data_IF_264632259324
#
_entry.id   IF_264632259324
#
_cell.length_a   1.000
_cell.length_b   1.000
_cell.length_c   1.000
_cell.angle_alpha   90.00
_cell.angle_beta   90.00
_cell.angle_gamma   90.00
#
_symmetry.space_group_name_H-M   'P 1'
#
loop_
_entity.id
_entity.type
_entity.pdbx_description
1 polymer ?
#
# COMPACT_ATOMS: atom_id res chain seq x y z
N UNK A 1 13.55 22.17 18.67
CA UNK A 1 14.01 20.71 18.51
C UNK A 1 13.01 19.65 18.03
N UNK A 2 13.78 19.61 16.54
CA UNK A 2 13.17 18.81 15.63
C UNK A 2 13.03 17.69 15.75
N UNK A 3 12.29 16.83 15.73
CA UNK A 3 11.75 15.71 15.71
C UNK A 3 11.53 14.87 14.27
N UNK A 4 12.48 14.51 13.95
CA UNK A 4 12.85 13.92 12.61
C UNK A 4 11.38 12.83 12.23
N UNK A 5 10.77 14.20 11.13
CA UNK A 5 10.29 13.60 9.73
C UNK A 5 8.93 12.40 10.42
N UNK A 6 8.84 11.55 10.57
CA UNK A 6 7.71 10.46 11.41
C UNK A 6 7.15 11.57 12.66
N UNK A 7 5.92 11.32 12.58
CA UNK A 7 5.51 11.93 13.63
C UNK A 7 5.47 11.73 14.82
N UNK A 8 5.25 11.67 15.95
CA UNK A 8 5.45 11.13 17.31
C UNK A 8 4.59 10.32 17.31
N UNK A 9 3.68 10.09 16.63
CA UNK A 9 2.61 8.96 16.56
C UNK A 9 3.28 7.93 15.58
N UNK A 10 3.76 7.65 14.52
CA UNK A 10 4.37 6.96 13.34
C UNK A 10 5.56 6.65 14.07
N UNK A 11 6.39 7.59 15.01
CA UNK A 11 7.57 6.81 15.99
C UNK A 11 6.88 6.00 16.86
N UNK A 12 6.13 6.06 17.27
CA UNK A 12 5.38 5.41 18.77
C UNK A 12 4.69 4.13 18.89
N UNK A 13 3.94 4.52 17.33
CA UNK A 13 3.21 3.41 16.65
C UNK A 13 4.31 2.42 16.16
N UNK A 14 5.21 2.84 15.30
CA UNK A 14 6.37 1.82 15.16
C UNK A 14 7.43 1.08 15.71
N UNK A 15 7.09 1.87 17.42
CA UNK A 15 7.73 1.53 18.32
C UNK A 15 6.75 0.46 19.28
N UNK A 16 5.61 0.62 19.20
CA UNK A 16 4.67 -0.33 20.18
C UNK A 16 4.77 -1.82 18.85
N UNK A 17 4.72 -1.69 17.87
CA UNK A 17 5.42 -2.89 17.32
C UNK A 17 6.76 -3.42 17.70
N UNK A 18 7.60 -2.94 17.94
CA UNK A 18 8.76 -3.59 18.55
C UNK A 18 8.81 -4.34 19.61
N UNK A 19 8.17 -4.07 20.53
CA UNK A 19 7.89 -4.66 22.24
C UNK A 19 7.90 -6.41 21.98
N UNK A 20 7.12 -6.93 20.42
CA UNK A 20 6.65 -8.08 20.42
C UNK A 20 5.24 -7.96 20.63
N UNK A 21 4.53 -6.87 20.81
CA UNK A 21 3.07 -6.36 21.36
C UNK A 21 2.70 -5.47 20.19
N UNK A 22 2.97 -6.24 18.88
CA UNK A 22 1.81 -5.61 17.84
C UNK A 22 0.46 -5.51 18.20
N UNK A 23 0.10 -5.00 19.39
CA UNK A 23 -1.21 -4.51 19.07
C UNK A 23 -1.51 -3.75 18.09
N UNK A 24 -2.13 -4.61 16.93
CA UNK A 24 -2.85 -4.45 15.85
C UNK A 24 -3.64 -3.62 16.36
N UNK A 25 -4.18 -2.04 15.62
CA UNK A 25 -5.00 -1.35 15.77
C UNK A 25 -6.32 -1.73 15.27
N UNK A 26 -6.12 -3.74 14.75
CA UNK A 26 -7.13 -4.59 14.05
C UNK A 26 -7.20 -5.31 14.41
N UNK A 27 -6.71 -6.17 15.67
CA UNK A 27 -6.78 -7.27 16.43
C UNK A 27 -8.03 -7.69 16.68
N UNK A 28 -8.69 -6.36 17.24
CA UNK A 28 -10.03 -7.08 17.82
C UNK A 28 -11.08 -7.64 16.36
N UNK A 29 -11.10 -7.12 15.43
CA UNK A 29 -11.98 -7.50 14.32
C UNK A 29 -11.61 -9.26 13.45
N UNK A 30 -12.22 -10.01 14.21
CA UNK A 30 -12.11 -11.31 13.74
C UNK A 30 -12.57 -11.63 11.99
N UNK A 31 -12.86 -9.96 11.24
CA UNK A 31 -13.31 -10.33 9.90
C UNK A 31 -12.50 -9.55 8.96
N UNK A 32 -11.23 -9.13 9.84
CA UNK A 32 -10.24 -8.05 8.95
C UNK A 32 -9.36 -8.75 7.49
N UNK A 33 -9.08 -9.83 7.77
CA UNK A 33 -8.63 -11.08 6.79
C UNK A 33 -9.58 -10.74 5.69
N UNK A 34 -10.52 -11.26 5.89
CA UNK A 34 -11.87 -11.20 4.67
C UNK A 34 -12.37 -10.54 4.02
N UNK A 35 -11.99 -8.81 4.68
CA UNK A 35 -11.59 -7.73 3.65
C UNK A 35 -10.79 -7.82 2.94
N UNK A 36 -9.52 -8.43 3.55
CA UNK A 36 -8.12 -7.63 2.73
C UNK A 36 -8.29 -8.84 1.68
N UNK A 37 -8.54 -10.08 1.71
CA UNK A 37 -8.58 -11.30 0.80
C UNK A 37 -9.95 -10.75 -0.28
N UNK A 38 -10.96 -10.72 0.12
CA UNK A 38 -12.40 -9.67 -0.78
C UNK A 38 -11.19 -8.34 -1.64
N UNK A 39 -10.92 -7.74 -1.10
CA UNK A 39 -10.28 -6.48 -1.63
C UNK A 39 -9.22 -6.86 -2.85
N UNK A 40 -8.20 -7.87 -2.51
CA UNK A 40 -7.42 -8.34 -3.16
C UNK A 40 -7.76 -9.02 -4.25
N UNK A 41 -9.04 -10.13 -4.44
CA UNK A 41 -9.28 -10.35 -5.16
C UNK A 41 -10.47 -9.86 -6.49
N UNK A 42 -11.16 -9.05 -5.86
CA UNK A 42 -12.02 -8.02 -6.47
C UNK A 42 -11.36 -7.40 -7.29
N UNK A 43 -10.47 -6.58 -6.59
CA UNK A 43 -9.12 -5.82 -7.57
C UNK A 43 -8.35 -5.97 -9.04
N UNK A 44 -8.39 -7.74 -8.31
CA UNK A 44 -8.21 -7.76 -10.11
C UNK A 44 -8.45 -7.42 -10.96
N UNK A 45 -9.80 -6.88 -11.10
CA UNK A 45 -10.49 -6.74 -12.26
C UNK A 45 -10.97 -5.25 -12.54
N UNK A 46 -10.59 -4.44 -13.26
CA UNK A 46 -11.04 -2.91 -13.26
C UNK A 46 -12.39 -3.02 -14.43
N UNK A 47 -13.01 -2.40 -14.52
CA UNK A 47 -14.11 -1.86 -15.28
C UNK A 47 -13.83 -0.47 -16.29
N UNK A 48 -13.79 -0.51 -17.54
CA UNK A 48 -14.13 1.10 -18.36
C UNK A 48 -15.32 1.26 -18.04
N UNK A 49 -14.91 3.08 -17.95
CA UNK A 49 -16.39 4.25 -18.30
C UNK A 49 -17.24 3.55 -19.08
N UNK A 50 -17.12 3.02 -19.95
CA UNK A 50 -17.57 3.01 -21.18
C UNK A 50 -18.56 1.68 -21.21
N UNK A 51 -18.43 0.93 -20.02
CA UNK A 51 -19.15 -0.53 -19.99
C UNK A 51 -20.51 -0.24 -20.01
N UNK A 52 -21.39 -1.19 -19.99
CA UNK A 52 -22.75 -1.24 -20.03
C UNK A 52 -23.50 -2.11 -18.42
N UNK A 53 -24.59 -1.70 -18.35
CA UNK A 53 -25.35 -2.39 -16.98
C UNK A 53 -25.31 -3.52 -16.79
N UNK A 54 -24.85 -4.57 -18.13
CA UNK A 54 -24.79 -5.95 -18.01
C UNK A 54 -22.86 -6.44 -17.67
N UNK A 55 -21.67 -5.13 -17.85
CA UNK A 55 -20.74 -5.81 -17.32
C UNK A 55 -20.83 -5.25 -15.74
N UNK A 56 -21.26 -4.22 -15.71
CA UNK A 56 -21.67 -3.76 -14.01
C UNK A 56 -22.35 -4.76 -13.32
N UNK A 57 -23.33 -5.55 -13.92
CA UNK A 57 -23.89 -6.46 -13.41
C UNK A 57 -22.96 -7.60 -13.27
N UNK A 58 -22.25 -8.36 -13.96
CA UNK A 58 -21.55 -9.20 -14.09
C UNK A 58 -19.85 -9.29 -13.17
N UNK A 59 -19.61 -7.77 -12.69
CA UNK A 59 -18.32 -7.68 -11.81
C UNK A 59 -19.29 -7.26 -10.54
N UNK A 60 -20.15 -7.06 -10.31
CA UNK A 60 -20.93 -7.42 -8.79
C UNK A 60 -21.26 -9.04 -8.90
N UNK A 61 -21.24 -10.29 -9.57
CA UNK A 61 -21.92 -11.28 -9.82
C UNK A 61 -19.99 -12.14 -8.76
N UNK A 62 -19.23 -11.25 -10.03
CA UNK A 62 -17.66 -11.39 -9.81
C UNK A 62 -17.08 -11.22 -8.61
N UNK A 63 -17.61 -9.99 -7.94
CA UNK A 63 -16.94 -9.63 -6.32
C UNK A 63 -17.90 -10.46 -5.73
N UNK A 64 -18.91 -10.78 -5.71
CA UNK A 64 -19.54 -11.81 -4.48
C UNK A 64 -18.92 -13.25 -4.61
N UNK A 65 -18.52 -13.75 -5.75
CA UNK A 65 -17.68 -14.97 -5.63
C UNK A 65 -16.43 -14.87 -5.09
N UNK A 66 -15.72 -13.77 -5.12
CA UNK A 66 -14.31 -13.19 -4.32
C UNK A 66 -14.53 -13.40 -3.06
N UNK A 67 -15.87 -12.53 -2.43
CA UNK A 67 -16.20 -12.62 -0.97
C UNK A 67 -16.22 -13.98 -0.98
N UNK A 68 -17.02 -14.70 -1.50
CA UNK A 68 -17.14 -15.97 -0.83
C UNK A 68 -15.88 -17.35 -1.00
N UNK A 69 -15.07 -16.99 -1.76
CA UNK A 69 -13.73 -17.14 -1.28
C UNK A 69 -12.91 -17.03 -0.62
N UNK A 70 -12.97 -15.50 -0.35
CA UNK A 70 -12.90 -15.07 0.77
C UNK A 70 -12.86 -15.67 2.34
N UNK A 71 -14.15 -15.87 2.21
CA UNK A 71 -14.64 -16.75 3.75
C UNK A 71 -14.36 -18.30 3.35
N UNK A 72 -13.70 -18.88 2.50
CA UNK A 72 -13.20 -19.93 2.45
C UNK A 72 -11.57 -20.18 2.72
N UNK A 73 -11.00 -19.35 1.98
CA UNK A 73 -9.55 -19.09 2.42
C UNK A 73 -9.23 -18.26 3.69
N UNK A 74 -9.61 -17.64 3.66
CA UNK A 74 -9.14 -16.29 4.97
C UNK A 74 -8.54 -16.55 6.48
N UNK A 75 -9.70 -17.86 7.02
CA UNK A 75 -9.24 -18.43 8.39
C UNK A 75 -8.10 -19.26 8.54
N UNK A 76 -7.97 -19.65 7.01
CA UNK A 76 -6.57 -20.66 6.43
C UNK A 76 -5.45 -19.50 6.81
N UNK A 77 -5.64 -18.23 5.89
CA UNK A 77 -4.33 -17.53 5.65
C UNK A 77 -4.18 -16.63 6.75
N UNK A 78 -5.10 -16.67 7.85
CA UNK A 78 -4.51 -15.58 9.17
C UNK A 78 -4.37 -16.83 9.90
N UNK A 79 -4.44 -18.05 10.09
CA UNK A 79 -3.24 -18.92 10.70
C UNK A 79 -1.79 -19.57 10.01
N UNK A 80 -1.92 -19.36 8.83
CA UNK A 80 -0.56 -19.77 7.91
C UNK A 80 0.16 -18.44 7.42
N UNK A 81 -0.34 -17.47 7.67
CA UNK A 81 0.32 -16.39 6.65
C UNK A 81 -0.13 -15.43 5.30
N UNK A 82 0.13 -14.74 4.91
CA UNK A 82 -0.35 -14.42 3.92
C UNK A 82 1.01 -15.16 2.85
N UNK A 83 0.52 -15.75 1.49
CA UNK A 83 1.45 -15.92 0.36
C UNK A 83 2.22 -14.15 -0.11
N UNK A 84 3.42 -14.94 -0.07
CA UNK A 84 4.23 -13.95 -0.97
C UNK A 84 3.56 -13.50 -2.68
N UNK A 85 3.28 -12.11 -2.83
CA UNK A 85 2.52 -12.09 -4.09
C UNK A 85 3.91 -11.81 -5.43
N UNK A 86 3.10 -12.24 -6.38
CA UNK A 86 4.48 -12.40 -7.67
C UNK A 86 4.57 -11.78 -7.69
N UNK A 87 4.20 -10.27 -7.91
CA UNK A 87 5.24 -8.99 -7.98
C UNK A 87 6.32 -8.80 -7.05
N UNK A 88 6.15 -8.73 -5.61
CA UNK A 88 7.22 -9.20 -4.56
C UNK A 88 7.99 -10.07 -4.74
N UNK A 89 7.32 -11.40 -4.91
CA UNK A 89 8.89 -12.40 -5.60
C UNK A 89 9.64 -12.08 -6.40
N UNK A 90 8.89 -11.37 -7.50
CA UNK A 90 9.62 -11.20 -9.01
C UNK A 90 11.47 -9.75 -8.59
N UNK A 91 10.36 -9.30 -7.89
CA UNK A 91 11.77 -7.67 -7.48
C UNK A 91 12.81 -8.78 -6.56
N UNK A 92 12.10 -9.16 -5.38
CA UNK A 92 13.04 -9.90 -4.39
C UNK A 92 14.27 -10.28 -5.07
N UNK A 93 13.84 -11.66 -5.97
CA UNK A 93 14.99 -11.77 -6.92
C UNK A 93 15.87 -10.73 -7.45
N UNK A 94 15.49 -9.73 -8.18
CA UNK A 94 15.94 -9.05 -8.59
C UNK A 94 17.21 -8.14 -7.74
N UNK A 95 16.28 -8.04 -6.78
CA UNK A 95 17.16 -6.90 -5.43
C UNK A 95 18.18 -7.46 -5.18
N UNK A 96 18.05 -8.93 -4.72
CA UNK A 96 19.39 -9.66 -4.18
C UNK A 96 20.13 -9.86 -5.11
N UNK A 97 19.85 -10.33 -6.59
CA UNK A 97 21.12 -10.34 -7.73
C UNK A 97 21.91 -9.41 -7.97
N UNK A 98 21.58 -8.11 -8.12
CA UNK A 98 21.70 -6.61 -7.66
C UNK A 98 22.89 -6.62 -6.44
N UNK A 99 22.12 -7.07 -5.52
CA UNK A 99 23.34 -6.58 -4.30
C UNK A 99 24.16 -7.74 -3.63
N UNK A 100 24.14 -8.67 -4.29
CA UNK A 100 24.71 -9.71 -4.13
C UNK A 100 26.55 -8.97 -3.58
N UNK A 101 26.94 -8.41 -4.64
CA UNK A 101 27.78 -7.64 -4.40
C UNK A 101 28.73 -6.89 -2.92
N UNK A 102 27.42 -6.25 -2.78
CA UNK A 102 27.55 -5.32 -1.32
C UNK A 102 27.18 -6.05 -0.30
N UNK A 103 26.32 -6.53 -0.19
CA UNK A 103 26.23 -7.74 1.02
C UNK A 103 26.38 -9.00 0.52
N UNK A 104 26.73 -10.46 1.04
CA UNK A 104 26.93 -11.40 0.95
C UNK A 104 25.87 -12.48 1.21
N UNK A 105 25.13 -12.01 2.57
CA UNK A 105 24.23 -12.57 2.94
C UNK A 105 22.82 -11.92 2.58
N UNK A 106 22.59 -11.67 1.69
CA UNK A 106 21.25 -10.62 1.44
C UNK A 106 20.61 -11.49 0.86
N UNK A 107 20.61 -12.94 0.20
CA UNK A 107 19.87 -13.90 -0.29
C UNK A 107 19.73 -14.84 1.36
N UNK A 108 19.93 -14.55 2.28
CA UNK A 108 19.27 -14.43 3.86
C UNK A 108 17.59 -13.75 4.11
N UNK A 109 17.37 -12.45 3.23
CA UNK A 109 16.97 -12.12 3.53
C UNK A 109 15.50 -12.43 3.07
N UNK A 110 14.52 -12.34 4.12
CA UNK A 110 13.07 -12.84 3.74
C UNK A 110 12.13 -11.78 3.90
N UNK A 111 11.47 -11.46 2.47
CA UNK A 111 10.31 -10.98 2.35
C UNK A 111 9.19 -11.52 2.35
N UNK A 112 8.77 -10.88 3.73
CA UNK A 112 6.94 -11.04 4.30
C UNK A 112 5.83 -10.18 4.47
N UNK A 113 4.68 -10.98 3.51
CA UNK A 113 3.49 -10.10 3.27
C UNK A 113 3.17 -9.94 5.02
N UNK A 114 2.61 -8.91 4.69
CA UNK A 114 1.65 -8.70 5.92
C UNK A 114 0.01 -8.37 5.86
N UNK A 115 -1.05 -7.94 6.81
CA UNK A 115 -2.27 -8.37 6.83
C UNK A 115 -2.28 -6.26 7.28
N UNK A 116 -1.64 -5.69 7.39
CA UNK A 116 -1.44 -4.15 7.24
C UNK A 116 -1.77 -3.33 6.63
N UNK A 117 -3.09 -2.53 6.08
CA UNK A 117 -3.86 -1.79 5.23
C UNK A 117 -2.82 -0.56 4.94
N UNK A 118 -1.75 -0.17 5.57
CA UNK A 118 -0.89 1.21 5.34
C UNK A 118 -0.36 0.63 4.12
N UNK A 119 0.39 2.06 3.24
CA UNK A 119 1.31 2.15 2.52
C UNK A 119 2.56 1.32 2.70
N UNK A 120 2.99 0.73 2.94
CA UNK A 120 4.03 0.36 3.79
C UNK A 120 5.22 -0.78 3.18
N UNK A 121 6.74 -0.78 3.01
CA UNK A 121 7.44 -1.83 3.57
C UNK A 121 8.14 -1.41 4.44
N UNK A 122 8.89 -1.82 5.07
CA UNK A 122 10.00 -1.82 6.11
C UNK A 122 10.48 -3.28 6.27
N UNK A 123 12.16 -2.99 6.96
CA UNK A 123 13.26 -3.75 6.75
C UNK A 123 13.38 -3.79 8.23
N UNK A 124 13.87 -4.97 8.49
CA UNK A 124 14.55 -5.70 9.87
C UNK A 124 16.01 -5.83 9.46
N UNK A 125 16.75 -5.27 10.17
CA UNK A 125 18.12 -5.30 9.69
C UNK A 125 18.83 -6.96 10.74
N UNK A 126 18.17 -6.98 12.04
CA UNK A 126 18.78 -7.81 12.66
C UNK A 126 17.91 -8.96 12.93
N UNK A 127 16.38 -9.57 12.07
CA UNK A 127 15.91 -10.33 11.64
C UNK A 127 16.22 -11.02 10.17
N UNK A 128 17.04 -9.92 9.46
CA UNK A 128 16.96 -10.71 8.06
C UNK A 128 15.57 -10.49 6.98
N UNK A 129 14.98 -9.41 7.97
CA UNK A 129 13.48 -9.56 7.40
C UNK A 129 12.93 -8.34 6.63
N UNK A 130 12.54 -8.23 5.29
CA UNK A 130 11.62 -7.41 5.24
C UNK A 130 10.09 -7.26 5.33
N UNK A 131 9.19 -6.16 5.80
CA UNK A 131 8.12 -7.01 5.82
C UNK A 131 7.10 -5.88 4.55
N UNK A 132 6.37 -6.27 4.06
CA UNK A 132 5.65 -5.28 3.16
C UNK A 132 3.98 -6.13 3.09
N UNK A 133 2.82 -4.42 2.79
CA UNK A 133 1.88 -4.72 3.15
C UNK A 133 0.87 -5.12 2.01
N UNK A 134 -0.11 -6.08 2.06
CA UNK A 134 -0.01 -7.71 1.03
C UNK A 134 -1.25 -6.49 -0.06
N UNK A 135 -1.63 -5.18 0.65
CA UNK A 135 -2.34 -4.14 0.01
C UNK A 135 -2.40 -3.29 -0.78
N UNK A 136 -0.13 -2.87 -0.37
CA UNK A 136 0.20 -1.88 -1.37
C UNK A 136 -0.12 -1.85 -2.66
N UNK A 137 0.25 -2.95 -3.63
CA UNK A 137 -0.16 -3.09 -4.71
C UNK A 137 -1.88 -2.35 -5.40
N UNK A 138 -2.43 -2.52 -4.83
CA UNK A 138 -3.95 -2.55 -5.16
C UNK A 138 -4.12 -1.00 -4.53
N UNK A 139 -4.12 -0.62 -3.63
CA UNK A 139 -3.87 0.84 -2.81
C UNK A 139 -3.20 1.82 -4.15
N UNK A 140 -1.69 1.89 -4.38
CA UNK A 140 -1.23 2.47 -5.29
C UNK A 140 -1.99 1.93 -6.58
N UNK A 141 -2.59 1.01 -7.19
CA UNK A 141 -2.76 0.85 -8.48
C UNK A 141 -3.94 1.75 -8.53
N UNK A 142 -4.93 1.72 -7.56
CA UNK A 142 -6.26 2.58 -7.54
C UNK A 142 -6.19 3.90 -7.79
N UNK A 143 -5.15 4.52 -6.99
CA UNK A 143 -4.94 6.28 -7.04
C UNK A 143 -4.28 6.29 -7.76
N UNK A 144 -3.14 5.44 -8.35
CA UNK A 144 -2.79 6.51 -9.74
C UNK A 144 -3.65 6.25 -10.94
N UNK A 145 -4.34 4.85 -10.54
CA UNK A 145 -5.72 4.95 -11.88
C UNK A 145 -6.32 6.28 -12.06
N UNK A 146 -6.59 6.86 -10.83
CA UNK A 146 -7.58 7.91 -10.16
C UNK A 146 -6.43 9.49 -11.13
N UNK A 147 -5.55 9.25 -10.95
CA UNK A 147 -4.30 10.35 -11.53
C UNK A 147 -4.31 10.14 -13.32
N UNK A 148 -4.31 8.87 -13.42
CA UNK A 148 -4.27 8.60 -15.44
C UNK A 148 -5.37 8.70 -15.90
N UNK A 149 -6.85 8.53 -14.65
CA UNK A 149 -7.75 8.78 -15.31
C UNK A 149 -8.07 10.82 -15.46
N UNK A 150 -7.41 11.42 -14.92
CA UNK A 150 -7.43 13.07 -14.60
C UNK A 150 -6.38 12.94 -15.84
N UNK A 151 -5.28 12.45 -16.25
CA UNK A 151 -3.94 12.82 -17.45
C UNK A 151 -5.20 12.84 -18.48
N UNK A 152 -5.32 11.65 -18.93
CA UNK A 152 -6.72 10.96 -19.96
C UNK A 152 -7.87 12.11 -20.29
N UNK A 153 -8.40 12.29 -19.04
CA UNK A 153 -9.62 13.70 -19.66
C UNK A 153 -8.82 15.02 -20.01
N UNK A 154 -7.39 15.12 -19.86
CA UNK A 154 -6.95 16.56 -20.18
C UNK A 154 -6.44 16.54 -21.13
N UNK A 155 -5.64 15.68 -21.64
CA UNK A 155 -4.84 15.17 -23.03
C UNK A 155 -5.22 14.58 -24.16
N UNK A 156 -6.06 13.57 -24.03
CA UNK A 156 -7.20 13.21 -25.01
C UNK A 156 -8.36 13.26 -25.41
N UNK A 157 -9.37 13.77 -24.17
CA UNK A 157 -10.90 14.12 -24.06
C UNK A 157 -10.80 16.09 -24.46
N UNK A 158 -9.60 16.19 -23.86
CA UNK A 158 -9.27 17.91 -24.22
C UNK A 158 -9.94 18.24 -23.09
N UNK A 159 -10.74 17.94 -22.15
CA UNK A 159 -11.66 18.82 -20.77
C UNK A 159 -9.97 19.82 -20.36
N UNK A 160 -11.14 21.26 -19.59
CA UNK A 160 -10.22 21.75 -19.07
C UNK A 160 -9.64 21.25 -17.36
N UNK A 161 -8.38 21.62 -17.02
CA UNK A 161 -7.90 21.44 -16.00
C UNK A 161 -8.60 21.65 -14.69
N UNK A 162 -9.27 23.18 -14.91
CA UNK A 162 -10.22 23.09 -13.77
C UNK A 162 -11.66 22.58 -13.70
N UNK A 163 -12.12 21.98 -15.01
CA UNK A 163 -13.60 21.02 -14.94
C UNK A 163 -12.45 19.29 -14.14
N UNK A 164 -11.62 19.06 -14.41
CA UNK A 164 -10.54 17.78 -13.61
C UNK A 164 -10.60 17.87 -12.76
N UNK A 165 -10.07 18.69 -12.03
CA UNK A 165 -9.73 18.91 -10.75
C UNK A 165 -11.17 19.03 -9.92
N UNK A 166 -12.14 19.92 -10.55
CA UNK A 166 -13.59 19.48 -9.58
C UNK A 166 -13.85 17.75 -9.93
N UNK A 167 -13.60 17.41 -10.46
CA UNK A 167 -14.14 16.01 -10.80
C UNK A 167 -13.59 14.48 -9.94
N UNK A 168 -12.02 15.24 -9.85
CA UNK A 168 -10.86 14.39 -8.82
C UNK A 168 -10.85 15.41 -7.49
N UNK A 169 -11.36 15.73 -6.51
CA UNK A 169 -11.42 16.45 -5.80
C UNK A 169 -10.66 15.71 -5.04
N UNK A 170 -10.26 16.20 -3.12
CA UNK A 170 -10.04 15.60 -2.47
C UNK A 170 -10.91 14.21 -1.72
N UNK A 171 -12.23 14.52 -1.81
CA UNK A 171 -13.31 13.22 -1.59
C UNK A 171 -13.00 12.16 -2.80
N UNK A 172 -12.62 12.45 -3.94
CA UNK A 172 -12.36 10.77 -4.66
C UNK A 172 -10.60 9.87 -3.97
N UNK A 173 -10.01 10.62 -3.14
CA UNK A 173 -8.83 10.01 -2.40
C UNK A 173 -9.53 9.70 -0.75
N UNK A 174 -10.23 10.56 -0.30
CA UNK A 174 -10.33 10.30 1.04
C UNK A 174 -10.95 8.92 1.41
N UNK A 175 -11.59 7.97 0.70
CA UNK A 175 -12.27 6.60 1.57
C UNK A 175 -10.78 6.06 1.20
N UNK A 176 -10.17 6.25 0.41
CA UNK A 176 -8.94 4.81 0.42
C UNK A 176 -7.81 5.90 1.65
N UNK A 177 -7.29 7.05 1.85
CA UNK A 177 -6.33 7.48 2.25
C UNK A 177 -6.88 7.35 4.10
N UNK A 178 -8.73 7.49 4.18
CA UNK A 178 -8.71 7.10 5.73
C UNK A 178 -8.63 5.66 5.80
N UNK A 179 -8.45 4.40 5.09
CA UNK A 179 -8.95 3.04 5.19
C UNK A 179 -7.44 2.77 5.69
N UNK A 180 -6.41 3.25 5.47
CA UNK A 180 -4.64 3.49 6.10
C UNK A 180 -4.82 3.37 7.59
N UNK A 181 -5.77 4.68 8.62
CA UNK A 181 -5.94 4.77 9.87
C UNK A 181 -6.97 5.02 10.45
N UNK A 182 -8.24 4.10 10.24
CA UNK A 182 -9.09 3.88 10.48
C UNK A 182 -9.85 2.29 10.23
N UNK A 183 -10.51 1.94 10.86
CA UNK A 183 -11.15 0.43 11.02
C UNK A 183 -12.64 0.51 9.86
N UNK A 184 -11.74 0.73 8.44
CA UNK A 184 -12.76 0.71 7.12
C UNK A 184 -12.47 -0.74 6.18
N UNK A 185 -13.66 -0.90 6.07
CA UNK A 185 -13.87 -2.33 5.59
C UNK A 185 -13.62 -1.75 3.90
N UNK A 186 -12.34 -2.43 3.80
CA UNK A 186 -11.63 -1.85 3.22
C UNK A 186 -12.74 -2.81 0.82
N UNK A 187 -13.02 -3.85 1.31
CA UNK A 187 -13.99 -4.50 0.79
C UNK A 187 -15.05 -3.59 0.19
N UNK A 188 -15.70 -2.62 1.16
CA UNK A 188 -16.44 -1.78 0.47
C UNK A 188 -16.15 -0.33 -0.08
N UNK A 189 -14.54 -0.27 -0.04
CA UNK A 189 -14.18 1.03 -1.01
C UNK A 189 -14.33 0.60 -2.96
N UNK A 190 -15.00 1.60 -3.73
CA UNK A 190 -14.67 1.94 -4.77
C UNK A 190 -13.68 2.11 -5.36
N UNK A 191 -13.98 1.19 -6.64
CA UNK A 191 -12.66 0.92 -7.21
C UNK A 191 -13.04 1.92 -8.77
N UNK A 192 -12.31 2.79 -9.22
CA UNK A 192 -12.68 3.50 -10.17
C UNK A 192 -12.64 2.84 -11.36
N UNK A 193 -13.16 2.99 -12.47
CA UNK A 193 -13.17 3.08 -13.38
C UNK A 193 -12.34 3.14 -14.22
N UNK A 194 -11.70 2.88 -15.01
CA UNK A 194 -10.70 3.39 -16.10
C UNK A 194 -11.14 3.99 -17.64
N UNK A 195 -10.62 5.37 -17.74
CA UNK A 195 -11.25 6.10 -18.67
C UNK A 195 -10.66 5.54 -20.22
N UNK A 196 -9.48 5.18 -20.34
CA UNK A 196 -9.16 4.18 -21.26
C UNK A 196 -8.21 2.72 -20.93
N UNK A 197 -7.85 1.91 -21.99
CA UNK A 197 -7.10 1.10 -21.94
C UNK A 197 -5.50 1.19 -21.42
N UNK A 198 -4.99 2.54 -21.71
CA UNK A 198 -3.77 3.24 -21.71
C UNK A 198 -3.95 3.91 -20.46
N UNK A 199 -4.89 4.60 -20.10
CA UNK A 199 -4.54 4.64 -18.57
C UNK A 199 -4.53 3.67 -17.53
N UNK A 200 -5.17 2.72 -17.85
CA UNK A 200 -5.36 1.60 -16.75
C UNK A 200 -3.78 0.97 -16.54
N UNK A 201 -3.25 0.76 -17.97
CA UNK A 201 -1.77 0.79 -18.54
C UNK A 201 -0.65 0.87 -17.76
N UNK A 202 -0.91 2.27 -17.76
CA UNK A 202 -0.07 3.38 -17.18
C UNK A 202 -0.32 3.57 -15.26
N UNK A 203 -1.67 3.58 -15.06
CA UNK A 203 -1.72 3.05 -13.74
C UNK A 203 -0.82 1.85 -13.14
N UNK A 204 -0.65 0.97 -13.83
CA UNK A 204 0.02 -0.56 -13.26
C UNK A 204 1.44 -0.19 -13.47
N UNK A 205 1.81 0.39 -14.81
CA UNK A 205 3.32 1.09 -14.56
C UNK A 205 3.77 1.74 -13.51
N UNK A 206 3.11 2.91 -13.37
CA UNK A 206 3.17 3.61 -12.67
C UNK A 206 3.66 2.63 -10.94
N UNK A 207 2.30 1.68 -10.94
CA UNK A 207 2.45 1.20 -9.80
C UNK A 207 3.55 0.55 -9.51
N UNK A 208 3.64 -0.59 -10.57
CA UNK A 208 5.21 -1.09 -10.35
C UNK A 208 6.25 -0.96 -10.07
N UNK A 209 6.65 0.21 -10.68
CA UNK A 209 7.49 1.60 -10.77
C UNK A 209 7.79 1.74 -8.79
N UNK A 210 7.01 2.19 -8.68
CA UNK A 210 6.91 2.63 -7.13
C UNK A 210 6.79 1.48 -6.02
N UNK A 211 6.51 0.50 -6.25
CA UNK A 211 6.49 -0.88 -5.48
C UNK A 211 8.08 -1.34 -5.63
N UNK A 212 8.86 -1.32 -6.84
CA UNK A 212 9.87 -1.93 -6.94
C UNK A 212 11.12 -0.97 -6.08
N UNK A 213 10.75 0.59 -5.99
CA UNK A 213 11.46 1.53 -5.11
C UNK A 213 11.21 1.32 -4.32
N UNK A 214 9.94 0.98 -3.33
CA UNK A 214 9.81 0.89 -2.03
C UNK A 214 10.43 -0.40 -1.89
N UNK A 215 10.35 -1.52 -2.27
CA UNK A 215 11.05 -2.61 -2.04
C UNK A 215 12.52 -2.63 -1.86
N UNK A 216 13.18 -1.64 -2.81
CA UNK A 216 14.50 -1.70 -3.11
C UNK A 216 15.30 -0.61 -2.20
N UNK A 217 14.26 0.33 -1.37
CA UNK A 217 15.02 1.36 -0.64
C UNK A 217 14.92 0.39 0.85
N UNK A 218 14.01 -0.34 0.66
CA UNK A 218 14.09 -1.59 1.99
C UNK A 218 15.68 -2.12 2.11
N UNK A 219 15.57 -2.49 1.23
CA UNK A 219 16.94 -3.40 0.28
C UNK A 219 18.41 -2.48 0.86
N UNK A 220 18.30 -1.70 0.31
CA UNK A 220 19.22 -0.23 0.84
C UNK A 220 19.37 -0.24 2.21
N UNK A 221 18.27 -0.31 2.93
CA UNK A 221 18.61 -0.71 4.15
C UNK A 221 18.90 -1.65 4.96
N UNK A 222 19.05 -2.61 4.73
CA UNK A 222 19.51 -3.82 4.68
C UNK A 222 20.95 -3.89 4.48
N UNK A 223 21.65 -3.67 3.25
CA UNK A 223 23.04 -3.07 3.10
C UNK A 223 23.72 -2.22 3.62
N UNK A 224 22.81 -0.99 3.67
CA UNK A 224 23.89 0.01 4.02
C UNK A 224 23.86 0.25 5.49
N UNK A 225 22.67 -0.49 6.48
CA UNK A 225 22.55 0.80 7.51
C UNK A 225 22.07 -0.51 8.53
N UNK A 226 22.60 -2.10 8.86
CA UNK A 226 22.46 -3.05 8.89
C UNK A 226 22.71 -3.20 10.70
N UNK A 227 22.99 -2.17 11.31
CA UNK A 227 24.14 -1.53 12.40
C UNK A 227 23.01 -0.62 12.90
N UNK A 228 22.50 0.36 11.87
CA UNK A 228 22.21 1.57 12.60
C UNK A 228 20.66 1.46 13.67
N UNK A 229 20.53 2.08 14.89
CA UNK A 229 19.00 2.02 15.21
C UNK A 229 18.06 1.74 14.32
N UNK A 230 16.76 1.25 14.88
CA UNK A 230 15.56 0.54 14.04
C UNK A 230 15.23 2.05 13.40
N UNK A 231 15.22 3.50 14.26
CA UNK A 231 14.74 4.70 12.97
C UNK A 231 15.89 5.60 12.43
N UNK A 232 15.86 5.27 11.27
CA UNK A 232 17.21 6.13 10.40
C UNK A 232 16.63 7.26 10.54
N UNK A 233 18.05 7.91 10.51
CA UNK A 233 18.30 9.39 10.32
C UNK A 233 17.92 9.84 9.20
N UNK A 234 17.78 10.86 8.75
CA UNK A 234 17.04 12.04 7.67
C UNK A 234 18.47 11.27 6.43
N UNK A 235 19.64 11.35 6.71
CA UNK A 235 21.01 10.75 6.15
C UNK A 235 20.77 9.32 5.49
N UNK A 236 20.46 8.65 6.57
CA UNK A 236 20.09 7.21 5.68
C UNK A 236 18.99 7.11 5.26
N UNK A 237 17.61 7.78 5.42
CA UNK A 237 16.64 7.68 4.19
C UNK A 237 17.46 8.18 3.14
N UNK A 238 17.83 9.35 2.79
CA UNK A 238 18.58 9.66 1.60
C UNK A 238 19.84 8.63 1.09
N UNK A 239 20.46 8.17 1.90
CA UNK A 239 21.61 7.40 1.15
C UNK A 239 20.82 5.81 0.81
N UNK A 240 19.74 5.60 1.28
CA UNK A 240 18.88 4.15 1.06
C UNK A 240 17.97 4.94 -0.10
N UNK A 241 17.13 5.67 -0.19
CA UNK A 241 16.65 6.53 -1.73
C UNK A 241 17.87 6.54 -2.79
N UNK A 242 18.78 7.11 -2.18
CA UNK A 242 19.62 6.94 -3.65
C UNK A 242 20.80 5.71 -4.45
N UNK A 243 20.37 4.88 -3.43
CA UNK A 243 20.60 3.62 -3.69
C UNK A 243 19.36 2.40 -4.20
N UNK A 244 18.32 2.83 -3.71
CA UNK A 244 17.07 2.73 -4.58
C UNK A 244 16.84 3.39 -5.93
N UNK A 245 17.24 4.41 -5.82
CA UNK A 245 16.74 5.01 -7.39
C UNK A 245 17.85 4.46 -8.49
N UNK A 246 19.24 4.28 -8.15
CA UNK A 246 20.32 3.72 -9.10
C UNK A 246 20.25 2.40 -9.31
N UNK A 247 19.12 1.54 -8.51
CA UNK A 247 18.67 -0.12 -8.66
C UNK A 247 17.76 0.20 -9.92
N UNK A 248 16.97 1.27 -9.21
CA UNK A 248 15.60 0.77 -10.23
C UNK A 248 16.00 1.67 -12.05
N UNK A 249 16.81 2.52 -11.54
CA UNK A 249 17.70 3.16 -12.52
C UNK A 249 18.52 2.27 -13.74
N UNK A 250 19.47 1.39 -12.80
CA UNK A 250 20.51 0.92 -13.79
C UNK A 250 20.26 -0.56 -13.89
N UNK A 251 19.50 -1.79 -13.32
CA UNK A 251 18.71 -3.07 -13.47
C UNK A 251 17.67 -2.99 -14.98
N UNK A 252 17.66 -3.94 -15.47
CA UNK A 252 16.42 -4.72 -16.02
C UNK A 252 15.67 -4.80 -15.16
N UNK A 253 14.51 -3.74 -15.35
CA UNK A 253 13.27 -3.61 -13.71
C UNK A 253 12.77 -5.29 -13.98
N UNK A 254 12.32 -5.46 -12.68
CA UNK A 254 11.58 -7.05 -12.74
C UNK A 254 9.92 -6.53 -13.75
N UNK A 255 10.10 -7.61 -14.07
CA UNK A 255 8.97 -8.01 -15.13
C UNK A 255 8.06 -7.11 -16.32
N UNK A 256 9.30 -7.42 -17.53
CA UNK A 256 9.24 -6.85 -18.77
C UNK A 256 8.50 -5.26 -18.95
N UNK A 257 8.94 -4.68 -17.50
CA UNK A 257 8.91 -3.48 -17.60
C UNK A 257 9.59 -2.43 -18.87
N UNK A 258 9.28 -2.46 -19.72
CA UNK A 258 10.26 -1.33 -20.24
C UNK A 258 9.96 0.51 -20.14
N UNK A 259 10.12 0.29 -18.88
CA UNK A 259 9.67 2.13 -18.25
C UNK A 259 10.91 3.04 -18.85
N UNK A 260 10.93 4.09 -19.58
CA UNK A 260 12.17 4.86 -19.79
C UNK A 260 12.18 5.74 -18.36
N UNK A 261 13.36 7.16 -18.90
CA UNK A 261 13.22 7.88 -17.71
C UNK A 261 11.57 9.00 -17.09
N UNK A 262 10.92 8.90 -17.87
CA UNK A 262 9.93 9.77 -17.79
C UNK A 262 9.08 9.01 -17.07
N UNK A 263 8.64 7.58 -17.47
CA UNK A 263 7.85 7.00 -16.61
C UNK A 263 8.44 6.81 -15.05
N UNK A 264 9.67 6.58 -14.85
CA UNK A 264 10.22 6.85 -13.47
C UNK A 264 10.08 7.80 -12.64
N UNK A 265 9.66 9.14 -13.58
CA UNK A 265 9.87 10.32 -13.11
C UNK A 265 8.80 10.62 -12.07
N UNK A 266 7.36 10.62 -13.44
CA UNK A 266 6.27 10.26 -12.73
C UNK A 266 5.90 9.71 -11.66
N UNK A 267 6.51 8.35 -11.71
CA UNK A 267 5.73 7.35 -10.56
C UNK A 267 7.01 7.98 -9.56
N UNK A 268 8.08 8.06 -9.45
CA UNK A 268 8.07 8.51 -7.76
C UNK A 268 8.02 9.92 -7.03
N UNK A 269 7.97 11.18 -8.29
CA UNK A 269 6.99 12.38 -8.27
C UNK A 269 5.40 12.24 -7.74
N UNK A 270 4.58 11.47 -8.24
CA UNK A 270 3.47 11.21 -7.68
C UNK A 270 3.45 10.33 -6.31
N UNK A 271 4.14 9.40 -6.19
CA UNK A 271 4.70 8.31 -4.86
C UNK A 271 4.74 9.22 -3.63
N UNK A 272 5.84 10.22 -3.85
CA UNK A 272 6.23 11.19 -2.53
C UNK A 272 5.05 12.16 -2.41
N UNK A 273 4.02 12.30 -3.70
CA UNK A 273 2.74 13.14 -3.30
C UNK A 273 1.91 12.27 -2.45
N UNK A 274 1.94 10.99 -2.60
CA UNK A 274 1.25 10.26 -1.88
C UNK A 274 1.19 10.22 -0.66
N UNK A 275 3.10 10.11 -0.11
CA UNK A 275 3.40 9.82 1.03
C UNK A 275 2.96 11.37 1.72
N UNK A 276 3.21 12.24 1.48
CA UNK A 276 2.79 13.62 2.15
C UNK A 276 0.95 13.54 2.67
N UNK A 277 0.45 13.30 1.34
CA UNK A 277 -1.38 12.88 1.49
C UNK A 277 -1.36 11.69 2.86
N UNK A 278 -0.71 10.96 2.55
CA UNK A 278 -0.80 9.80 3.75
C UNK A 278 -0.71 10.16 5.23
N UNK A 279 0.73 11.17 4.89
CA UNK A 279 0.99 11.70 6.67
C UNK A 279 0.55 12.72 6.97
N UNK A 280 0.02 13.57 6.12
CA UNK A 280 -1.16 14.61 6.82
C UNK A 280 -2.66 13.95 6.77
N UNK A 281 -2.97 12.85 6.25
CA UNK A 281 -4.59 12.06 6.43
C UNK A 281 -3.89 11.62 7.96
N UNK A 282 -3.13 10.76 8.07
CA UNK A 282 -2.69 10.21 9.14
C UNK A 282 -2.38 11.33 10.52
N UNK A 283 -1.53 12.41 10.47
CA UNK A 283 -1.48 13.43 11.54
C UNK A 283 -2.72 14.14 11.81
N UNK A 284 -3.79 14.27 10.78
CA UNK A 284 -5.48 14.99 11.18
C UNK A 284 -6.06 14.02 11.67
N UNK A 285 -5.94 12.62 11.40
CA UNK A 285 -6.83 11.55 12.16
C UNK A 285 -6.89 11.25 13.40
N UNK A 286 -5.14 11.17 13.99
CA UNK A 286 -4.84 10.61 14.94
C UNK A 286 -4.39 11.92 15.99
N UNK A 287 -4.95 13.03 15.36
CA UNK A 287 -4.75 14.67 16.35
C UNK A 287 -3.26 14.70 16.88
N UNK A 288 -2.34 14.24 15.89
CA UNK A 288 -0.73 14.76 15.79
C UNK A 288 -0.68 16.06 15.08
N UNK A 289 0.78 16.82 15.41
CA UNK A 289 1.14 17.76 14.61
C UNK A 289 1.11 17.97 13.33
N UNK A 290 0.41 18.42 12.17
CA UNK A 290 0.83 18.33 10.67
C UNK A 290 1.92 19.12 10.33
N UNK A 291 3.06 18.76 9.86
CA UNK A 291 3.80 19.19 9.03
C UNK A 291 3.12 19.16 7.73
N UNK A 292 2.61 20.27 7.64
CA UNK A 292 2.05 20.98 6.07
C UNK A 292 3.17 20.77 4.88
N UNK A 293 3.85 21.34 5.47
CA UNK A 293 5.30 21.11 4.33
C UNK A 293 5.79 20.21 3.83
N UNK A 294 5.40 18.70 4.92
CA UNK A 294 6.18 17.94 4.78
C UNK A 294 8.05 17.83 4.53
N UNK A 295 8.43 18.46 5.20
CA UNK A 295 10.09 19.18 4.54
C UNK A 295 10.80 17.62 4.78
N UNK A 296 10.59 16.87 5.88
CA UNK A 296 11.11 15.52 5.48
C UNK A 296 11.17 14.74 3.85
N UNK A 297 10.02 14.61 3.81
CA UNK A 297 9.53 13.88 2.52
C UNK A 297 10.52 15.19 1.25
N UNK A 298 10.31 15.89 1.03
CA UNK A 298 10.53 17.25 0.19
C UNK A 298 12.26 17.24 0.06
N UNK A 299 13.14 17.05 0.99
CA UNK A 299 14.43 16.39 1.02
C UNK A 299 14.78 15.55 0.22
N UNK A 300 13.90 14.27 0.29
CA UNK A 300 14.01 12.86 0.14
C UNK A 300 13.64 12.72 -1.65
N UNK A 301 12.51 13.73 -1.93
CA UNK A 301 11.79 13.80 -3.54
C UNK A 301 13.70 14.64 -4.14
N UNK A 302 14.07 15.79 -3.46
CA UNK A 302 14.86 16.21 -3.99
C UNK A 302 16.03 15.78 -4.69
N UNK A 303 16.78 14.16 -4.57
CA UNK A 303 17.48 13.40 -4.88
C UNK A 303 17.00 12.88 -6.05
N UNK A 304 15.90 13.07 -6.57
CA UNK A 304 15.85 12.46 -7.86
C UNK A 304 16.14 13.72 -8.97
N UNK A 305 16.04 14.78 -8.57
CA UNK A 305 16.59 15.94 -10.09
C UNK A 305 18.15 15.38 -9.83
N UNK A 306 19.26 15.33 -8.88
CA UNK A 306 20.12 14.82 -9.27
C UNK A 306 20.58 13.77 -9.68
N UNK A 307 19.88 12.49 -9.76
CA UNK A 307 20.13 11.59 -10.37
C UNK A 307 19.20 11.09 -11.89
N UNK A 308 18.08 12.11 -11.88
CA UNK A 308 17.51 11.98 -13.35
C UNK A 308 17.28 13.64 -14.25
N UNK A 309 18.71 13.48 -14.91
CA UNK A 309 18.86 14.72 -15.24
C UNK A 309 17.80 15.12 -16.18
N UNK A 310 17.37 16.60 -16.34
CA UNK A 310 15.96 16.52 -16.70
C UNK A 310 16.13 16.21 -18.62
N UNK A 311 17.31 16.39 -19.43
CA UNK A 311 17.10 15.82 -20.58
C UNK A 311 16.81 15.17 -20.99
N UNK A 312 16.37 14.17 -20.30
CA UNK A 312 15.36 12.35 -20.63
C UNK A 312 14.31 12.37 -20.44
N UNK A 313 13.72 13.31 -20.14
CA UNK A 313 11.96 13.41 -19.77
C UNK A 313 11.64 14.57 -20.84
N UNK A 314 10.41 13.92 -21.64
CA UNK A 314 9.51 14.64 -23.37
C UNK A 314 9.00 15.72 -22.02
N UNK A 315 8.58 16.48 -23.23
CA UNK A 315 7.11 17.76 -22.97
C UNK A 315 5.97 16.99 -22.62
N UNK A 316 5.65 16.11 -23.27
CA UNK A 316 4.76 15.18 -23.12
C UNK A 316 4.34 14.75 -21.51
N UNK A 317 5.41 13.57 -21.45
CA UNK A 317 5.96 13.41 -19.88
C UNK A 317 5.61 14.05 -19.13
N UNK A 318 6.00 15.12 -19.28
CA UNK A 318 6.48 16.66 -18.11
C UNK A 318 4.91 16.92 -17.73
N UNK A 319 3.92 16.85 -18.97
CA UNK A 319 2.90 17.86 -19.14
C UNK A 319 1.79 16.42 -18.03
N UNK A 320 1.79 15.49 -18.64
CA UNK A 320 1.21 14.07 -17.74
C UNK A 320 1.76 14.01 -16.23
N UNK A 321 2.95 14.43 -16.01
CA UNK A 321 2.81 14.50 -14.78
C UNK A 321 2.44 15.48 -13.74
N UNK A 322 2.56 16.23 -14.60
CA UNK A 322 2.00 18.20 -14.24
C UNK A 322 1.00 18.03 -13.54
N UNK A 323 -0.44 17.53 -14.54
CA UNK A 323 -1.03 17.35 -14.26
C UNK A 323 -1.67 16.38 -13.23
N UNK A 324 -0.79 15.63 -12.93
CA UNK A 324 -1.25 14.44 -11.85
C UNK A 324 -1.06 15.10 -10.44
N UNK A 325 0.55 15.56 -10.57
CA UNK A 325 0.84 16.75 -9.26
C UNK A 325 -0.18 17.48 -9.00
N UNK A 326 -0.87 18.13 -9.83
CA UNK A 326 -1.63 19.55 -9.72
C UNK A 326 -2.63 18.72 -9.04
N UNK A 327 -3.15 17.70 -9.03
CA UNK A 327 -4.44 17.14 -8.70
C UNK A 327 -3.78 16.86 -7.32
N UNK A 328 -2.92 16.13 -6.99
CA UNK A 328 -2.45 15.92 -5.40
C UNK A 328 -2.33 17.05 -4.74
N UNK A 329 -1.91 18.36 -5.67
CA UNK A 329 -1.37 19.50 -4.81
C UNK A 329 -3.04 20.30 -4.13
N UNK A 330 -4.19 19.88 -5.02
CA UNK A 330 -5.22 20.71 -4.75
C UNK A 330 -6.17 19.79 -3.82
N UNK A 331 -6.02 18.47 -3.92
CA UNK A 331 -6.52 17.29 -2.39
C UNK A 331 -6.20 18.20 -1.16
N UNK A 332 -4.60 18.37 -1.10
CA UNK A 332 -3.63 18.84 -0.07
C UNK A 332 -4.28 19.93 -0.07
N UNK A 333 -4.63 21.19 -0.59
CA UNK A 333 -4.84 22.39 -0.51
C UNK A 333 -6.21 22.15 0.12
N UNK A 334 -6.98 21.35 -0.63
CA UNK A 334 -8.70 21.51 -0.06
C UNK A 334 -8.63 20.58 1.61
N UNK A 335 -7.70 19.49 1.66
CA UNK A 335 -7.54 18.90 2.96
C UNK A 335 -7.11 20.00 3.99
N UNK A 336 -6.53 20.97 3.89
CA UNK A 336 -5.75 21.85 4.51
C UNK A 336 -7.08 23.09 4.79
N UNK A 337 -7.72 23.17 3.76
CA UNK A 337 -8.89 23.74 3.98
C UNK A 337 -9.83 24.02 4.50
N UNK A 338 -10.23 22.46 4.62
CA UNK A 338 -11.35 21.53 5.43
C UNK A 338 -11.07 21.78 6.57
N UNK A 339 -9.86 21.83 6.81
CA UNK A 339 -9.17 22.09 8.87
C UNK A 339 -9.20 20.64 9.62
N UNK A 340 -8.32 20.54 10.46
CA UNK A 340 -8.61 18.99 11.20
C UNK A 340 -10.28 18.70 11.15
N UNK A 341 -11.41 19.73 11.85
CA UNK A 341 -12.51 19.10 12.68
C UNK A 341 -13.40 18.45 11.91
N UNK A 342 -13.17 19.02 10.37
CA UNK A 342 -14.06 18.84 9.02
C UNK A 342 -13.46 17.19 8.74
N UNK A 343 -12.30 17.15 8.70
CA UNK A 343 -11.57 15.79 8.01
C UNK A 343 -11.99 15.09 9.15
N UNK A 344 -12.04 15.10 9.95
CA UNK A 344 -12.09 14.33 11.26
C UNK A 344 -14.05 13.62 11.39
N UNK A 345 -14.66 14.77 11.30
CA UNK A 345 -16.26 14.62 10.85
C UNK A 345 -16.21 13.43 9.59
N UNK A 346 -15.77 14.00 8.25
CA UNK A 346 -15.63 13.01 7.24
C UNK A 346 -15.04 11.57 7.76
N UNK A 347 -14.36 11.59 8.15
CA UNK A 347 -13.59 10.67 9.00
C UNK A 347 -14.68 9.75 9.67
N UNK A 348 -15.34 9.96 10.54
CA UNK A 348 -16.33 9.25 10.92
C UNK A 348 -17.74 8.99 10.21
N UNK A 349 -17.95 9.57 9.28
CA UNK A 349 -19.20 9.50 8.15
C UNK A 349 -18.86 8.51 7.42
N UNK A 350 -17.07 8.21 7.04
CA UNK A 350 -16.78 7.22 6.47
C UNK A 350 -16.71 5.48 6.67
N UNK A 351 -16.68 5.86 8.34
CA UNK A 351 -16.83 4.65 9.27
C UNK A 351 -18.30 4.12 9.63
N UNK A 352 -19.04 5.14 9.31
CA UNK A 352 -20.41 4.42 9.20
C UNK A 352 -20.91 4.31 7.76
N UNK A 353 -20.11 4.56 7.01
CA UNK A 353 -20.63 4.26 5.22
C UNK A 353 -19.98 2.79 4.96
N UNK A 354 -18.55 3.10 5.74
CA UNK A 354 -18.10 1.80 4.76
C UNK A 354 -17.56 1.05 6.36
N UNK A 355 -17.83 1.15 7.71
CA UNK A 355 -17.08 0.49 8.64
C UNK A 355 -18.30 -0.52 8.82
N UNK A 356 -17.08 -1.91 9.54
CA UNK A 356 -17.05 -3.12 9.52
C UNK A 356 -19.27 -3.47 10.42
N UNK A 357 -19.56 -2.30 10.81
CA UNK A 357 -20.95 -2.28 11.35
C UNK A 357 -21.99 -2.89 10.31
N UNK A 358 -21.72 -2.61 9.22
CA UNK A 358 -22.53 -2.94 8.07
C UNK A 358 -22.56 -4.40 7.31
N UNK A 359 -21.37 -5.15 7.77
CA UNK A 359 -21.82 -6.45 7.33
C UNK A 359 -21.96 -7.37 8.61
N UNK A 360 -22.52 -6.63 9.61
CA UNK A 360 -22.70 -7.10 10.97
C UNK A 360 -24.50 -6.76 10.85
N UNK A 361 -24.97 -7.67 10.12
CA UNK A 361 -26.71 -7.53 10.09
C UNK A 361 -27.00 -8.69 8.76
N UNK A 362 -28.16 -9.39 9.03
CA UNK A 362 -28.51 -9.81 10.88
C UNK A 362 -27.76 -10.67 11.07
N UNK A 363 -27.79 -11.15 12.53
CA UNK A 363 -26.66 -12.47 13.53
C UNK A 363 -26.63 -13.24 12.22
N UNK A 364 -27.41 -13.92 11.32
CA UNK A 364 -26.64 -15.16 10.18
C UNK A 364 -25.34 -15.10 9.96
N UNK A 365 -25.19 -13.79 9.43
CA UNK A 365 -23.81 -13.64 8.67
C UNK A 365 -22.58 -13.84 9.72
N UNK A 366 -22.64 -13.14 11.00
CA UNK A 366 -21.94 -13.69 12.04
C UNK A 366 -21.85 -14.84 12.35
N UNK A 367 -23.07 -15.91 12.54
CA UNK A 367 -23.11 -17.00 12.86
C UNK A 367 -22.26 -17.81 11.56
N UNK A 368 -22.52 -17.74 10.47
CA UNK A 368 -21.79 -18.11 9.36
C UNK A 368 -20.20 -18.38 9.70
N UNK A 369 -19.82 -17.11 9.97
CA UNK A 369 -18.53 -16.81 9.96
C UNK A 369 -17.85 -17.53 10.85
N UNK A 370 -18.47 -17.15 12.22
CA UNK A 370 -18.55 -18.35 14.11
C UNK A 370 -18.45 -20.06 13.30
N UNK A 371 -19.21 -20.14 13.20
CA UNK A 371 -19.68 -21.68 12.53
C UNK A 371 -18.34 -22.46 11.68
N UNK A 372 -18.03 -21.27 10.58
CA UNK A 372 -16.92 -21.59 9.74
C UNK A 372 -15.36 -21.61 10.24
N UNK A 373 -15.32 -20.80 11.26
CA UNK A 373 -13.97 -20.08 12.30
C UNK A 373 -13.89 -21.47 13.24
N UNK A 374 -15.01 -21.98 14.18
CA UNK A 374 -15.11 -23.77 14.45
C UNK A 374 -15.13 -24.63 13.51
N UNK A 375 -15.59 -24.86 12.98
CA UNK A 375 -15.45 -25.97 11.92
C UNK A 375 -13.94 -25.96 11.76
N UNK A 376 -12.80 -25.23 11.02
CA UNK A 376 -11.63 -24.77 10.62
C UNK A 376 -10.98 -25.29 11.89
N UNK A 377 -11.45 -24.58 13.16
CA UNK A 377 -10.60 -25.15 14.10
C UNK A 377 -10.79 -26.30 14.66
N UNK A 378 -11.99 -27.38 14.24
CA UNK A 378 -12.16 -28.46 15.05
C UNK A 378 -11.51 -29.16 13.85
N UNK A 379 -11.04 -29.24 12.68
CA UNK A 379 -10.57 -29.76 11.84
C UNK A 379 -9.12 -29.79 11.45
N UNK A 380 -8.77 -28.79 12.20
CA UNK A 380 -6.98 -28.62 12.59
C UNK A 380 -6.73 -29.46 13.75
N UNK A 381 -7.45 -29.80 14.73
CA UNK A 381 -7.39 -30.48 15.93
C UNK A 381 -6.94 -31.82 15.96
N UNK A 382 -7.94 -32.25 14.65
CA UNK A 382 -8.03 -33.46 14.29
C UNK A 382 -6.56 -34.24 13.17
N UNK A 383 -6.35 -33.28 12.83
CA UNK A 383 -5.08 -33.40 12.09
C UNK A 383 -3.69 -32.59 12.36
N UNK A 384 -3.93 -33.25 14.15
CA UNK A 384 -2.48 -32.96 14.69
C UNK A 384 -2.17 -34.49 14.95
N UNK A 385 -1.12 -35.10 13.99
CA UNK A 385 -0.41 -36.48 14.57
C UNK A 385 -0.36 -36.43 16.20
N UNK A 386 -0.57 -37.80 16.94
CA UNK A 386 -0.39 -38.09 17.70
C UNK A 386 1.14 -37.93 18.00
N UNK A 387 1.54 -36.86 18.69
CA UNK A 387 2.68 -37.42 18.91
C UNK A 387 2.86 -38.14 20.59
N UNK A 388 3.07 -39.63 20.16
CA UNK A 388 3.51 -40.04 21.25
C UNK A 388 4.34 -39.90 22.33
N UNK A 389 3.37 -39.90 23.66
CA UNK A 389 4.19 -39.10 24.67
C UNK A 389 5.28 -40.75 24.98
N UNK A 390 6.49 -40.19 24.89
CA UNK A 390 7.99 -41.23 25.29
C UNK A 390 7.48 -41.36 26.62
N UNK A 391 7.91 -42.67 26.96
CA UNK A 391 7.68 -43.16 27.70
C UNK A 391 8.92 -42.79 28.76
N UNK A 392 8.92 -41.73 29.67
CA UNK A 392 10.14 -41.78 30.50
C UNK A 392 10.04 -42.56 31.48
N UNK A 393 10.60 -43.92 31.48
CA UNK A 393 10.79 -45.06 32.61
C UNK A 393 12.29 -44.64 32.95
N UNK A 394 12.44 -43.87 34.11
CA UNK A 394 13.58 -43.78 34.70
C UNK A 394 13.74 -44.88 36.05
N UNK A 395 15.24 -44.78 35.96
CA UNK A 395 15.81 -45.54 37.37
C UNK A 395 16.03 -46.85 36.94
N UNK A 396 17.52 -47.49 37.23
CA UNK A 396 18.87 -46.86 37.69
C UNK A 396 19.82 -47.50 37.04
#
# INVERSE_FOLDING_TARGET
MDQDGYNDYMLREGAWVRGGRAWHLHAADPLRHLSVIHYLLRSAVVLGRDVGERDVKQFRQYSQICYDKALNVGPTLERNGLPLPPWAERTDGVMKGALRDLRADIDQVKLVPTWETRLYARSFPSQQRIEVSAVSREFLRTLNLMLWNGVYEVTDVGRGQDEVLSLLDYRAFMPHLLSLYRDLEISSLPIPRASSRSALRQAQLTTALQLNFMLAHEYAHMVLHADLPDTPSQEAEREADSLAYRLILGAPLPGDVRANAGDVWTAMRWFFGFLKLDRIVGGVVNEVPVDWNQKAIAGRESLMYDLMPARRITTEQNLEESIGTVILMQAKADIRRLGTPAVRELSNDMINEFGWKRLLGPAEAEAKVIKAMLHASRDASRSRPDIGTADTTTNP
#
